data_IF_919967432443
#
_entry.id   IF_919967432443
#
_cell.length_a   1.000
_cell.length_b   1.000
_cell.length_c   1.000
_cell.angle_alpha   90.00
_cell.angle_beta   90.00
_cell.angle_gamma   90.00
#
_symmetry.space_group_name_H-M   'P 1'
#
loop_
_entity.id
_entity.type
_entity.pdbx_description
1 polymer ?
#
# COMPACT_ATOMS: atom_id res chain seq x y z
N UNK A 1 -3.35 39.93 34.48
CA UNK A 1 -2.11 38.92 33.47
C UNK A 1 -3.00 37.42 33.69
N UNK A 2 -3.52 37.18 32.44
CA UNK A 2 -3.38 35.65 31.99
C UNK A 2 -4.15 35.61 31.13
N UNK A 3 -3.48 35.61 29.49
CA UNK A 3 -3.77 35.48 28.46
C UNK A 3 -3.73 33.98 27.97
N UNK A 4 -4.34 33.45 28.48
CA UNK A 4 -4.42 31.54 27.88
C UNK A 4 -4.43 31.52 25.83
N UNK A 5 -3.72 31.38 25.17
CA UNK A 5 -3.43 31.54 24.22
C UNK A 5 -3.53 30.02 23.71
N UNK A 6 -5.08 29.56 23.69
CA UNK A 6 -5.64 28.21 23.18
C UNK A 6 -4.92 28.23 21.49
N UNK A 7 -3.91 28.00 21.11
CA UNK A 7 -3.34 27.78 19.59
C UNK A 7 -3.77 26.27 19.58
N UNK A 8 -4.30 26.52 18.55
CA UNK A 8 -5.16 25.43 17.67
C UNK A 8 -4.18 25.20 16.79
N UNK A 9 -3.75 24.02 17.11
CA UNK A 9 -2.67 22.94 16.34
C UNK A 9 -3.71 22.68 15.34
N UNK A 10 -3.96 22.68 14.09
CA UNK A 10 -4.72 22.59 13.02
C UNK A 10 -3.51 21.30 12.53
N UNK A 11 -3.31 20.26 13.07
CA UNK A 11 -2.61 19.15 12.29
C UNK A 11 -3.70 18.89 10.84
N UNK A 12 -3.27 19.32 9.82
CA UNK A 12 -4.04 19.20 8.75
C UNK A 12 -3.48 17.50 8.19
N UNK A 13 -4.51 16.94 8.49
CA UNK A 13 -4.55 15.27 8.06
C UNK A 13 -4.54 15.40 6.48
N UNK A 14 -3.19 15.34 5.32
CA UNK A 14 -3.69 15.53 4.28
C UNK A 14 -4.71 14.09 3.93
N UNK A 15 -5.74 13.95 3.71
CA UNK A 15 -6.42 12.71 3.68
C UNK A 15 -6.25 12.36 1.99
N UNK A 16 -5.06 11.44 2.34
CA UNK A 16 -4.99 10.93 0.87
C UNK A 16 -6.03 9.22 0.80
N UNK A 17 -6.63 9.62 0.00
CA UNK A 17 -7.42 8.28 -0.29
C UNK A 17 -6.69 7.15 -0.36
N UNK A 18 -7.51 6.10 0.61
CA UNK A 18 -7.34 4.65 1.16
C UNK A 18 -6.73 3.49 0.05
N UNK A 19 -6.19 3.10 -0.17
CA UNK A 19 -5.80 2.14 -1.39
C UNK A 19 -6.89 0.86 -0.91
N UNK A 20 -7.56 0.11 -1.60
CA UNK A 20 -8.62 -0.30 -1.81
C UNK A 20 -8.06 -2.07 -1.55
N UNK A 21 -7.92 -2.55 -0.40
CA UNK A 21 -7.50 -3.88 -0.24
C UNK A 21 -8.50 -4.56 -0.24
N UNK A 22 -9.40 -4.99 -0.70
CA UNK A 22 -10.63 -5.58 -0.91
C UNK A 22 -10.62 -6.13 -2.30
N UNK A 23 -10.22 -5.58 -3.01
CA UNK A 23 -9.58 -5.90 -4.77
C UNK A 23 -8.27 -6.98 -4.39
N UNK A 24 -7.32 -6.34 -3.63
CA UNK A 24 -6.02 -7.45 -3.35
C UNK A 24 -6.29 -8.59 -2.29
N UNK A 25 -7.42 -8.61 -2.01
CA UNK A 25 -7.66 -9.72 -1.24
C UNK A 25 -8.02 -10.69 -1.87
N UNK A 26 -9.06 -10.60 -2.99
CA UNK A 26 -9.53 -11.37 -4.16
C UNK A 26 -8.41 -12.45 -4.87
N UNK A 27 -7.08 -11.96 -4.94
CA UNK A 27 -5.93 -12.95 -4.97
C UNK A 27 -5.09 -13.11 -3.96
N UNK A 28 -5.00 -12.86 -2.82
CA UNK A 28 -3.80 -12.61 -1.81
C UNK A 28 -4.11 -13.50 -0.61
N UNK A 29 -5.72 -13.54 -0.29
CA UNK A 29 -6.42 -14.04 0.64
C UNK A 29 -6.63 -12.82 1.48
N UNK A 30 -7.68 -13.63 2.51
CA UNK A 30 -8.19 -12.02 3.13
C UNK A 30 -6.96 -11.66 4.15
N UNK A 31 -6.20 -12.49 4.45
CA UNK A 31 -5.06 -11.79 5.48
C UNK A 31 -3.79 -12.25 4.86
N UNK A 32 -3.68 -11.94 3.30
CA UNK A 32 -2.35 -12.07 2.94
C UNK A 32 -1.71 -13.01 2.48
N UNK A 33 -2.19 -14.10 2.72
CA UNK A 33 -1.74 -15.46 3.35
C UNK A 33 -1.34 -16.27 1.80
N UNK A 34 -1.63 -16.06 0.99
CA UNK A 34 -1.98 -16.97 -0.38
C UNK A 34 -1.34 -16.55 -1.03
N UNK A 35 -0.06 -17.65 -1.87
CA UNK A 35 0.68 -17.37 -3.05
C UNK A 35 -0.12 -16.97 -4.10
N UNK A 36 -0.97 -16.03 -4.77
CA UNK A 36 -1.64 -15.39 -6.07
C UNK A 36 -1.23 -15.38 -7.01
N UNK A 37 -2.77 -16.57 -7.42
CA UNK A 37 -1.93 -17.20 -8.82
C UNK A 37 -0.64 -18.46 -8.82
N UNK A 38 -0.44 -18.93 -7.33
CA UNK A 38 0.37 -19.59 -7.14
C UNK A 38 1.99 -18.80 -8.01
N UNK A 39 2.09 -17.62 -8.13
CA UNK A 39 3.22 -17.22 -8.41
C UNK A 39 3.78 -15.74 -7.53
N UNK A 40 2.71 -15.00 -6.70
CA UNK A 40 3.43 -13.82 -6.02
C UNK A 40 4.16 -14.91 -4.65
N UNK A 41 4.76 -13.96 -4.04
CA UNK A 41 4.88 -14.17 -2.27
C UNK A 41 3.97 -13.92 -1.60
N UNK A 42 3.92 -14.90 -0.33
CA UNK A 42 3.08 -14.37 0.61
C UNK A 42 2.99 -13.19 1.36
N UNK A 43 2.08 -12.41 0.73
CA UNK A 43 2.21 -10.44 1.26
C UNK A 43 2.32 -10.51 2.92
N UNK A 44 1.54 -10.99 3.86
CA UNK A 44 1.79 -10.97 5.38
C UNK A 44 3.00 -11.69 6.05
N UNK A 45 3.99 -12.27 5.27
CA UNK A 45 5.42 -12.84 5.37
C UNK A 45 6.47 -11.69 5.10
N UNK A 46 6.15 -10.53 4.52
CA UNK A 46 7.15 -9.37 4.00
C UNK A 46 6.80 -8.16 5.17
N UNK A 47 8.00 -7.44 5.64
CA UNK A 47 8.23 -6.07 6.01
C UNK A 47 7.26 -4.93 5.18
N UNK A 48 6.29 -4.28 6.05
CA UNK A 48 5.78 -2.79 5.61
C UNK A 48 6.91 -2.44 4.67
N UNK A 49 8.13 -2.33 4.66
CA UNK A 49 8.83 -1.45 3.36
C UNK A 49 9.01 -2.78 2.18
N UNK A 50 9.28 -4.11 2.19
CA UNK A 50 9.27 -4.33 1.34
C UNK A 50 8.32 -4.45 0.01
N UNK A 51 6.76 -4.48 0.88
CA UNK A 51 5.66 -4.05 0.49
C UNK A 51 4.95 -3.15 -0.58
N UNK A 52 5.53 -2.00 0.58
CA UNK A 52 5.63 -0.85 -0.33
C UNK A 52 6.39 -0.24 -1.18
N UNK A 53 7.59 -0.92 -1.48
CA UNK A 53 8.89 -0.88 -2.25
C UNK A 53 8.13 -2.15 -3.68
N UNK A 54 7.52 -2.76 -3.08
CA UNK A 54 6.74 -3.31 -4.12
C UNK A 54 5.91 -3.08 -4.93
N UNK A 55 5.09 -2.18 -4.53
CA UNK A 55 3.57 -1.79 -5.19
C UNK A 55 4.35 -0.62 -5.84
N UNK A 56 5.26 0.17 -4.98
CA UNK A 56 5.89 1.09 -6.26
C UNK A 56 6.70 0.72 -7.36
N UNK A 57 7.56 0.14 -7.13
CA UNK A 57 8.03 -0.56 -8.30
C UNK A 57 7.91 -1.13 -9.60
N UNK A 58 6.33 -1.80 -8.71
CA UNK A 58 5.36 -2.68 -9.18
C UNK A 58 4.71 -1.22 -10.94
N UNK A 59 4.22 -0.35 -10.05
CA UNK A 59 3.99 1.05 -10.77
C UNK A 59 4.52 1.82 -11.91
N UNK A 60 6.04 1.68 -11.38
CA UNK A 60 7.51 2.28 -12.05
C UNK A 60 7.50 1.51 -12.78
N UNK A 61 7.38 0.02 -12.97
CA UNK A 61 7.56 -1.17 -13.88
C UNK A 61 9.26 -1.59 -13.61
N UNK A 62 9.69 -1.22 -12.35
CA UNK A 62 11.11 -1.35 -11.96
C UNK A 62 11.54 -3.04 -11.12
N UNK A 63 9.97 -3.41 -10.79
CA UNK A 63 10.15 -4.28 -10.26
C UNK A 63 8.81 -5.70 -10.68
N UNK A 64 9.09 -6.55 -10.64
CA UNK A 64 8.11 -7.95 -10.47
C UNK A 64 8.77 -8.72 -11.50
N UNK A 65 7.90 -9.98 -11.09
CA UNK A 65 8.31 -11.33 -11.72
C UNK A 65 7.57 -11.67 -13.07
N UNK A 66 6.93 -12.67 -13.44
CA UNK A 66 6.12 -12.87 -14.18
C UNK A 66 4.58 -12.86 -14.31
N UNK A 67 4.13 -12.07 -13.65
CA UNK A 67 2.73 -11.53 -13.10
C UNK A 67 2.73 -9.91 -13.15
N UNK A 68 4.10 -9.27 -13.40
CA UNK A 68 4.26 -8.19 -13.02
C UNK A 68 3.18 -6.94 -13.96
N UNK A 69 2.94 -7.79 -15.10
CA UNK A 69 1.89 -6.53 -15.82
C UNK A 69 0.07 -6.65 -15.01
N UNK A 70 -0.33 -7.31 -14.43
CA UNK A 70 -1.44 -7.89 -14.13
C UNK A 70 -1.07 -6.85 -12.35
N UNK A 71 -0.11 -6.94 -12.01
CA UNK A 71 0.35 -6.28 -10.72
C UNK A 71 0.26 -4.73 -11.06
N UNK A 72 1.02 -4.20 -12.31
CA UNK A 72 1.37 -3.17 -12.69
C UNK A 72 -0.41 -2.26 -12.92
N UNK A 73 -1.24 -3.21 -13.75
CA UNK A 73 -2.56 -2.99 -13.93
C UNK A 73 -3.23 -2.63 -12.74
N UNK A 74 -3.30 -3.60 -11.22
CA UNK A 74 -3.85 -3.09 -10.27
C UNK A 74 -3.33 -1.87 -9.58
N UNK A 75 -1.71 -1.43 -9.44
CA UNK A 75 -1.73 -0.23 -8.61
C UNK A 75 -1.75 0.66 -9.62
N UNK A 76 -2.16 0.92 -11.07
CA UNK A 76 -1.47 2.12 -11.54
C UNK A 76 -2.87 3.17 -11.36
N UNK A 77 -3.62 3.43 -10.50
CA UNK A 77 -4.38 4.42 -10.37
C UNK A 77 -3.87 4.37 -9.14
N UNK A 78 -3.32 3.98 -8.16
CA UNK A 78 -3.21 5.29 -6.80
C UNK A 78 -1.69 6.14 -7.22
N UNK A 79 -1.14 6.48 -6.53
CA UNK A 79 -0.25 7.79 -6.17
C UNK A 79 0.78 6.65 -5.11
N UNK A 80 1.92 7.09 -5.55
CA UNK A 80 2.99 6.56 -4.69
C UNK A 80 2.57 6.88 -3.14
N UNK A 81 1.91 8.00 -2.75
CA UNK A 81 1.81 8.00 -1.18
C UNK A 81 0.63 6.96 -0.68
N UNK A 82 -0.18 6.52 -1.84
CA UNK A 82 -1.03 5.64 -1.56
C UNK A 82 -0.67 4.16 -1.12
N UNK A 83 0.54 4.26 -1.77
CA UNK A 83 0.96 2.81 -1.79
C UNK A 83 1.94 2.51 -0.97
N UNK A 84 2.51 3.97 -0.55
CA UNK A 84 3.65 3.44 0.38
C UNK A 84 2.61 3.75 2.02
N UNK A 85 1.65 4.21 2.00
CA UNK A 85 0.94 4.13 3.46
C UNK A 85 -0.57 2.88 3.90
N UNK A 86 0.18 2.24 2.20
CA UNK A 86 -1.03 0.51 2.83
C UNK A 86 -1.02 0.06 4.13
N UNK A 87 -0.14 0.16 5.01
CA UNK A 87 0.28 -0.81 6.11
C UNK A 87 0.10 -2.03 6.20
N UNK A 88 0.16 -2.79 4.88
CA UNK A 88 0.30 -4.05 4.63
C UNK A 88 1.96 -4.60 4.88
N UNK A 89 1.83 -5.75 5.00
CA UNK A 89 2.85 -6.28 5.91
C UNK A 89 2.93 -6.78 6.95
N UNK A 90 3.95 -7.44 8.06
CA UNK A 90 4.55 -7.83 9.51
C UNK A 90 5.09 -6.44 9.69
#
# INVERSE_FOLDING_TARGET
>A
MKKIVLGTLVLSVAACAAVNLGACKGCHGANFEKKALGKSKIVKDLTKAEVSASLVGYKNGTYGGPMKGVMKGQVAKYSVAELESTGLGK
#
